data_IF_949885321164
#
_entry.id   IF_949885321164
#
_cell.length_a   1.000
_cell.length_b   1.000
_cell.length_c   1.000
_cell.angle_alpha   90.00
_cell.angle_beta   90.00
_cell.angle_gamma   90.00
#
_symmetry.space_group_name_H-M   'P 1'
#
loop_
_entity.id
_entity.type
_entity.pdbx_description
1 polymer ?
#
# COMPACT_ATOMS: atom_id res chain seq x y z
N UNK A 1 47.80 20.39 0.88
CA UNK A 1 47.07 19.67 -0.13
C UNK A 1 45.78 20.57 -0.08
N UNK A 2 45.36 20.90 -1.21
CA UNK A 2 44.40 21.46 -1.36
C UNK A 2 42.85 20.75 -1.67
N UNK A 3 42.27 20.63 -1.03
CA UNK A 3 41.49 19.95 -0.82
C UNK A 3 39.84 19.99 -2.18
N UNK A 4 39.88 19.12 -3.25
CA UNK A 4 39.02 19.39 -3.98
C UNK A 4 37.90 18.34 -4.27
N UNK A 5 36.72 18.60 -4.30
CA UNK A 5 35.53 18.19 -4.99
C UNK A 5 35.25 17.58 -5.83
N UNK A 6 34.53 17.00 -6.27
CA UNK A 6 33.90 16.63 -7.85
C UNK A 6 32.55 16.77 -8.16
N UNK A 7 31.80 17.83 -8.91
CA UNK A 7 30.84 17.91 -9.30
C UNK A 7 30.08 17.13 -10.33
N UNK A 8 29.94 16.26 -10.59
CA UNK A 8 30.11 15.12 -12.07
C UNK A 8 31.91 15.43 -12.21
N UNK A 9 31.98 15.93 -13.81
CA UNK A 9 33.86 15.62 -14.44
C UNK A 9 34.62 16.92 -13.78
N UNK A 10 33.51 17.56 -13.08
CA UNK A 10 33.70 18.91 -12.72
C UNK A 10 34.64 19.12 -11.39
N UNK A 11 35.74 19.73 -11.21
CA UNK A 11 36.53 19.72 -10.05
C UNK A 11 36.24 21.05 -9.53
N UNK A 12 36.11 21.52 -8.24
CA UNK A 12 35.73 22.22 -7.30
C UNK A 12 36.21 22.18 -5.86
N UNK A 13 36.86 23.73 -5.59
CA UNK A 13 37.08 23.30 -4.46
C UNK A 13 36.88 24.56 -3.54
N UNK A 14 37.59 24.75 -2.13
CA UNK A 14 37.14 25.54 -1.28
C UNK A 14 36.98 27.07 -1.32
N UNK A 15 37.96 27.46 -2.21
CA UNK A 15 38.87 28.62 -2.96
C UNK A 15 37.50 29.21 -3.99
N UNK A 16 36.70 28.69 -4.58
CA UNK A 16 35.37 28.57 -5.46
C UNK A 16 34.39 29.17 -4.44
N UNK A 17 34.29 30.13 -4.25
CA UNK A 17 33.14 31.30 -3.30
C UNK A 17 31.86 30.72 -4.75
N UNK A 18 30.19 30.89 -3.30
CA UNK A 18 29.79 31.07 -4.01
C UNK A 18 29.05 29.79 -5.31
N UNK A 19 29.51 28.55 -5.43
CA UNK A 19 29.53 27.45 -6.04
C UNK A 19 28.59 26.56 -5.49
N UNK A 20 27.68 25.87 -5.92
CA UNK A 20 26.73 24.81 -5.82
C UNK A 20 26.65 23.60 -6.78
N UNK A 21 27.10 22.30 -6.45
CA UNK A 21 27.12 21.17 -7.06
C UNK A 21 25.55 20.97 -6.84
N UNK A 22 24.49 20.90 -7.73
CA UNK A 22 23.19 20.29 -7.90
C UNK A 22 23.23 18.81 -8.86
N UNK A 23 23.13 17.65 -8.67
CA UNK A 23 22.85 16.79 -9.41
C UNK A 23 23.68 16.16 -10.64
N UNK A 24 24.80 17.15 -10.56
CA UNK A 24 26.32 16.60 -11.16
C UNK A 24 26.46 18.48 -12.14
N UNK A 25 25.80 18.93 -11.76
CA UNK A 25 25.59 20.32 -12.67
C UNK A 25 26.28 21.33 -11.82
N UNK A 26 27.56 21.94 -12.03
CA UNK A 26 28.27 22.80 -11.38
C UNK A 26 27.67 24.45 -11.49
N UNK A 27 26.50 25.02 -10.13
CA UNK A 27 26.25 26.60 -10.37
C UNK A 27 27.26 27.00 -9.66
N UNK A 28 27.83 28.02 -10.26
CA UNK A 28 28.52 29.45 -10.10
C UNK A 28 27.74 31.17 -9.50
N UNK A 29 27.98 31.62 -8.60
CA UNK A 29 27.48 32.94 -8.51
C UNK A 29 26.31 32.89 -7.09
N UNK A 30 26.01 31.58 -6.89
CA UNK A 30 25.29 32.01 -5.58
C UNK A 30 25.76 32.53 -4.51
N UNK A 31 24.13 33.02 -4.20
CA UNK A 31 24.01 33.76 -2.94
C UNK A 31 23.99 33.02 -1.34
N UNK A 32 24.66 33.49 -0.75
CA UNK A 32 24.54 33.08 1.05
C UNK A 32 23.14 32.80 0.68
N UNK A 33 22.86 31.38 1.26
CA UNK A 33 21.30 30.89 1.76
C UNK A 33 20.86 30.16 0.82
N UNK A 34 21.40 30.12 -1.08
CA UNK A 34 20.80 29.26 -1.69
C UNK A 34 21.39 27.83 -1.12
N UNK A 35 20.10 26.46 -1.73
CA UNK A 35 20.10 25.12 -2.00
C UNK A 35 20.34 24.68 -2.71
N UNK A 36 20.67 23.32 -2.43
CA UNK A 36 20.08 22.43 -3.76
C UNK A 36 19.24 21.64 -2.75
N UNK A 37 17.83 20.93 -3.69
CA UNK A 37 17.08 20.21 -3.31
C UNK A 37 17.31 19.04 -3.63
N UNK A 38 16.52 18.29 -2.98
CA UNK A 38 17.10 16.27 -3.38
C UNK A 38 16.90 16.29 -4.71
N UNK A 39 15.93 16.90 -5.49
CA UNK A 39 15.80 17.10 -6.73
C UNK A 39 16.64 17.69 -7.80
N UNK A 40 17.65 18.22 -7.42
CA UNK A 40 18.69 18.81 -8.06
C UNK A 40 18.32 20.35 -8.28
N UNK A 41 17.56 21.11 -7.72
CA UNK A 41 17.01 22.74 -7.97
C UNK A 41 17.74 23.41 -6.73
N UNK A 42 18.04 24.31 -7.57
CA UNK A 42 18.73 25.83 -6.78
C UNK A 42 17.40 26.49 -6.21
N UNK A 43 17.52 26.35 -4.83
CA UNK A 43 16.14 27.46 -4.04
C UNK A 43 16.65 28.26 -2.60
N UNK A 44 16.05 28.60 -2.10
CA UNK A 44 16.13 29.39 -1.06
C UNK A 44 15.11 28.86 0.43
N UNK A 45 15.94 28.05 0.81
CA UNK A 45 15.06 27.61 1.98
C UNK A 45 13.83 28.63 2.75
N UNK A 46 14.44 29.36 2.99
CA UNK A 46 14.54 30.49 4.35
C UNK A 46 12.36 30.96 3.41
N UNK A 47 12.52 30.94 1.92
CA UNK A 47 11.00 31.67 1.21
C UNK A 47 10.81 31.15 0.19
N UNK A 48 11.51 29.82 -0.30
CA UNK A 48 11.13 28.71 -1.16
C UNK A 48 10.72 27.58 -1.05
N UNK A 49 10.27 26.66 -1.86
CA UNK A 49 9.96 24.83 -1.28
C UNK A 49 10.11 24.61 -2.65
N UNK A 50 10.68 23.16 -2.92
CA UNK A 50 10.33 22.43 -3.98
C UNK A 50 9.79 21.29 -4.57
N UNK A 51 8.63 21.10 -4.58
CA UNK A 51 7.76 21.06 -5.57
C UNK A 51 7.75 19.80 -6.73
N UNK A 52 8.48 18.45 -6.49
CA UNK A 52 9.13 17.99 -7.44
C UNK A 52 9.95 18.79 -8.24
N UNK A 53 9.62 18.89 -9.92
CA UNK A 53 10.82 19.81 -10.45
C UNK A 53 10.26 21.11 -10.40
N UNK A 54 9.41 21.93 -9.18
CA UNK A 54 8.98 22.92 -9.67
C UNK A 54 9.56 24.04 -8.30
N UNK A 55 10.04 24.88 -8.02
CA UNK A 55 10.33 26.10 -6.87
C UNK A 55 8.97 26.99 -6.76
N UNK A 56 8.72 26.71 -5.56
CA UNK A 56 7.44 27.57 -5.17
C UNK A 56 7.72 28.50 -3.68
N UNK A 57 6.72 29.50 -3.73
CA UNK A 57 6.89 30.04 -2.31
C UNK A 57 6.74 29.36 -1.11
N UNK A 58 7.36 29.44 0.23
CA UNK A 58 6.85 28.95 1.18
C UNK A 58 5.33 29.30 1.52
N UNK A 59 4.89 28.68 2.86
CA UNK A 59 3.18 28.97 2.99
C UNK A 59 1.99 28.29 2.52
N UNK A 60 2.42 26.98 1.39
CA UNK A 60 1.68 26.37 1.04
C UNK A 60 2.23 24.59 1.11
N UNK A 61 1.74 23.14 0.60
CA UNK A 61 2.19 21.91 1.01
C UNK A 61 2.35 21.64 -0.50
N UNK A 62 3.63 20.64 -0.71
CA UNK A 62 3.37 20.09 -2.27
C UNK A 62 2.14 19.35 -2.59
N UNK A 63 1.40 18.83 -3.16
CA UNK A 63 1.04 17.95 -4.24
C UNK A 63 1.57 18.05 -5.25
N UNK A 64 1.62 16.97 -6.01
CA UNK A 64 3.06 16.43 -7.34
C UNK A 64 3.84 17.78 -6.69
N UNK A 65 4.08 18.38 -8.16
CA UNK A 65 4.45 19.31 -8.92
C UNK A 65 4.47 21.11 -8.14
N UNK A 66 3.09 20.84 -7.97
CA UNK A 66 2.09 22.03 -7.76
C UNK A 66 2.18 22.21 -5.96
N UNK A 67 1.86 23.76 -5.53
CA UNK A 67 1.64 23.92 -4.04
C UNK A 67 -0.26 23.95 -3.86
N UNK A 68 -0.64 23.48 -3.42
CA UNK A 68 -2.12 23.63 -2.28
C UNK A 68 -2.28 23.80 -1.23
N UNK A 69 -3.59 24.57 -0.34
CA UNK A 69 -3.80 24.80 0.80
C UNK A 69 -4.74 23.49 1.38
N UNK A 70 -3.76 22.63 2.47
CA UNK A 70 -4.63 21.58 3.39
C UNK A 70 -5.66 22.09 4.03
N UNK A 71 -6.43 23.68 4.29
CA UNK A 71 -7.31 24.03 5.09
C UNK A 71 -8.60 24.10 3.84
N UNK A 72 -8.76 24.15 2.67
CA UNK A 72 -9.37 24.78 1.51
C UNK A 72 -9.23 22.98 0.65
N UNK A 73 -8.17 22.45 0.80
CA UNK A 73 -7.88 21.48 -0.50
C UNK A 73 -7.79 20.10 0.23
N UNK A 74 -7.77 19.11 -0.98
CA UNK A 74 -7.28 17.85 -0.66
C UNK A 74 -6.14 17.44 -1.66
N UNK A 75 -5.07 16.72 -1.60
CA UNK A 75 -4.09 16.32 -2.69
C UNK A 75 -4.31 14.87 -2.81
N UNK A 76 -4.58 14.11 -3.28
CA UNK A 76 -4.93 12.63 -4.02
C UNK A 76 -4.01 12.53 -5.01
N UNK A 77 -2.89 11.84 -4.82
CA UNK A 77 -1.99 11.04 -5.50
C UNK A 77 -1.34 11.91 -6.60
N UNK A 78 -1.06 13.66 -6.36
CA UNK A 78 -0.40 14.35 -6.71
C UNK A 78 -1.00 15.89 -7.40
N UNK A 79 -2.59 15.04 -7.27
CA UNK A 79 -3.74 16.23 -7.71
C UNK A 79 -4.56 17.03 -6.53
N UNK A 80 -4.38 18.40 -6.86
CA UNK A 80 -5.15 18.92 -5.89
C UNK A 80 -6.66 18.93 -6.36
N UNK A 81 -7.50 18.58 -5.40
CA UNK A 81 -8.61 19.44 -5.41
C UNK A 81 -9.59 20.04 -4.01
N UNK A 82 -10.74 20.54 -4.47
CA UNK A 82 -11.35 21.57 -3.50
C UNK A 82 -11.90 20.62 -2.16
N UNK A 83 -11.44 20.70 -1.25
CA UNK A 83 -12.25 20.21 0.34
C UNK A 83 -13.58 20.35 0.17
N UNK A 84 -14.43 19.40 0.10
CA UNK A 84 -16.20 19.28 0.20
C UNK A 84 -16.28 18.63 1.05
N UNK A 85 -17.06 18.67 2.55
CA UNK A 85 -17.33 17.35 3.56
C UNK A 85 -16.19 16.11 3.31
N UNK A 86 -16.45 15.10 3.82
CA UNK A 86 -16.05 14.13 3.93
C UNK A 86 -15.11 13.52 2.97
N UNK A 87 -14.37 13.93 2.23
CA UNK A 87 -13.58 14.08 1.08
C UNK A 87 -12.67 12.74 1.67
N UNK A 88 -12.24 11.93 0.80
CA UNK A 88 -10.90 10.97 0.61
C UNK A 88 -10.28 10.69 -0.66
N UNK A 89 -8.97 10.52 -1.05
CA UNK A 89 -8.75 9.92 -1.90
C UNK A 89 -8.45 8.52 -2.77
N UNK A 90 -9.24 8.45 -3.94
CA UNK A 90 -9.19 7.35 -4.59
C UNK A 90 -7.99 7.34 -5.50
N UNK A 91 -7.01 6.82 -5.92
CA UNK A 91 -5.75 7.03 -6.69
C UNK A 91 -5.67 8.92 -6.75
N UNK A 92 -5.76 9.35 -8.24
CA UNK A 92 -5.67 10.86 -8.49
C UNK A 92 -7.34 11.77 -8.26
N UNK A 93 -8.05 10.75 -7.75
CA UNK A 93 -9.60 11.34 -7.62
C UNK A 93 -9.88 11.54 -6.20
N UNK A 94 -10.48 12.97 -5.96
CA UNK A 94 -11.14 13.06 -4.51
C UNK A 94 -12.45 12.51 -4.85
N UNK A 95 -13.16 11.96 -3.40
CA UNK A 95 -14.34 11.43 -3.92
C UNK A 95 -14.85 11.23 -2.24
N UNK A 96 -16.43 11.94 -2.33
CA UNK A 96 -17.31 11.98 -0.83
C UNK A 96 -17.45 10.36 -0.29
N UNK A 97 -16.50 10.03 0.54
CA UNK A 97 -16.69 8.72 0.79
C UNK A 97 -18.56 8.62 1.90
N UNK A 98 -19.02 9.69 2.02
CA UNK A 98 -20.82 9.42 2.47
C UNK A 98 -21.44 8.76 1.06
N UNK A 99 -20.70 9.22 -0.06
CA UNK A 99 -21.52 8.55 -1.15
C UNK A 99 -21.79 7.02 -1.14
N UNK A 100 -22.69 6.65 -0.98
CA UNK A 100 -23.36 5.20 -1.34
C UNK A 100 -22.98 4.22 -2.61
N UNK A 101 -23.25 5.39 -3.67
CA UNK A 101 -22.93 5.35 -5.24
C UNK A 101 -21.44 5.43 -5.61
N UNK A 102 -20.21 4.83 -4.91
CA UNK A 102 -18.91 4.79 -4.97
C UNK A 102 -17.78 4.07 -4.46
N UNK A 103 -17.39 3.54 -5.41
CA UNK A 103 -16.61 2.30 -4.95
C UNK A 103 -15.04 2.42 -5.51
N UNK A 104 -14.07 2.35 -4.41
CA UNK A 104 -12.79 2.60 -5.06
C UNK A 104 -12.29 0.93 -4.96
N UNK A 105 -11.61 1.30 -6.19
CA UNK A 105 -10.52 -0.14 -6.14
C UNK A 105 -9.40 -0.03 -6.51
N UNK A 106 -8.00 -0.31 -5.44
CA UNK A 106 -6.72 0.41 -5.64
C UNK A 106 -6.61 1.53 -6.63
N UNK A 107 -7.72 2.56 -6.27
CA UNK A 107 -6.89 3.84 -6.38
C UNK A 107 -8.17 4.18 -8.00
N UNK A 108 -8.89 3.17 -8.29
CA UNK A 108 -9.48 3.44 -9.36
C UNK A 108 -11.14 3.64 -8.68
N UNK A 109 -11.87 5.19 -8.99
CA UNK A 109 -12.98 5.12 -8.35
C UNK A 109 -14.31 4.68 -9.45
N UNK A 110 -15.18 4.11 -9.65
CA UNK A 110 -16.33 3.46 -10.11
C UNK A 110 -17.67 3.92 -9.20
N UNK A 111 -18.39 4.31 -10.75
CA UNK A 111 -20.43 4.23 -10.12
C UNK A 111 -20.64 3.36 -9.73
N UNK A 112 -21.25 3.02 -8.52
CA UNK A 112 -21.36 1.72 -8.01
C UNK A 112 -22.93 1.56 -8.27
N UNK A 113 -23.87 0.97 -8.01
CA UNK A 113 -25.63 1.15 -7.79
C UNK A 113 -25.85 0.07 -7.26
N UNK A 114 -25.07 -0.01 -6.18
CA UNK A 114 -25.26 -1.01 -5.18
C UNK A 114 -25.58 -2.96 -5.46
N UNK A 115 -24.79 -2.68 -6.62
CA UNK A 115 -24.77 -4.23 -6.46
C UNK A 115 -23.61 -5.16 -6.02
N UNK A 116 -24.09 -6.28 -5.72
CA UNK A 116 -22.70 -6.47 -5.33
C UNK A 116 -21.78 -6.95 -6.07
N UNK A 117 -20.42 -6.43 -5.72
CA UNK A 117 -19.71 -6.44 -6.71
C UNK A 117 -18.61 -6.50 -5.75
N UNK A 118 -17.06 -6.34 -6.19
CA UNK A 118 -15.66 -6.88 -5.85
C UNK A 118 -14.65 -6.51 -6.49
N UNK A 119 -13.72 -5.75 -5.61
CA UNK A 119 -12.67 -5.18 -6.30
C UNK A 119 -11.96 -6.71 -6.65
N UNK A 120 -10.98 -6.14 -7.68
CA UNK A 120 -10.07 -7.11 -8.46
C UNK A 120 -9.03 -6.34 -8.66
N UNK A 121 -8.17 -5.80 -7.67
CA UNK A 121 -6.89 -5.05 -7.72
C UNK A 121 -7.52 -3.64 -8.28
N UNK A 122 -7.55 -2.84 -9.43
CA UNK A 122 -8.22 -1.72 -9.92
C UNK A 122 -9.39 -2.05 -10.68
N UNK A 123 -9.31 -3.64 -10.62
CA UNK A 123 -10.52 -3.55 -11.68
C UNK A 123 -11.87 -4.19 -10.57
N UNK A 124 -13.07 -3.44 -10.84
CA UNK A 124 -14.33 -3.37 -10.28
C UNK A 124 -14.92 -4.71 -10.94
N UNK A 125 -15.27 -5.61 -10.93
CA UNK A 125 -15.84 -7.43 -11.02
C UNK A 125 -17.56 -7.39 -10.65
N UNK A 126 -18.38 -7.68 -11.03
CA UNK A 126 -19.72 -7.76 -10.67
C UNK A 126 -19.81 -9.53 -10.13
N UNK A 127 -21.05 -9.19 -8.89
CA UNK A 127 -21.06 -10.51 -8.82
C UNK A 127 -21.73 -11.59 -9.42
N UNK A 128 -21.53 -12.57 -9.92
CA UNK A 128 -22.17 -13.59 -10.80
C UNK A 128 -21.58 -13.61 -12.18
N UNK A 129 -20.37 -12.83 -12.27
CA UNK A 129 -20.08 -12.47 -13.68
C UNK A 129 -18.74 -14.08 -13.96
N UNK A 130 -18.69 -14.49 -15.21
CA UNK A 130 -17.42 -15.72 -15.09
C UNK A 130 -16.06 -15.38 -15.49
N UNK A 131 -15.90 -14.39 -14.41
CA UNK A 131 -14.58 -13.65 -13.52
C UNK A 131 -13.93 -14.23 -12.56
N UNK A 132 -13.18 -14.87 -12.66
CA UNK A 132 -12.12 -14.92 -11.44
C UNK A 132 -11.45 -13.99 -11.30
N UNK A 133 -11.07 -13.47 -9.80
CA UNK A 133 -9.94 -12.45 -9.65
C UNK A 133 -8.38 -13.20 -8.79
N UNK A 134 -7.81 -13.31 -8.93
CA UNK A 134 -6.14 -13.86 -8.56
C UNK A 134 -5.42 -12.81 -7.70
N UNK A 135 -5.14 -12.66 -6.85
CA UNK A 135 -4.88 -12.09 -6.22
C UNK A 135 -3.13 -12.49 -5.39
N UNK A 136 -1.94 -11.62 -5.16
CA UNK A 136 -0.98 -11.56 -4.60
C UNK A 136 -0.79 -10.28 -3.96
N UNK A 137 -0.09 -10.15 -3.84
CA UNK A 137 0.64 -8.56 -2.52
C UNK A 137 0.77 -7.58 -3.82
N UNK A 138 0.22 -6.82 -3.56
CA UNK A 138 0.52 -5.85 -4.26
C UNK A 138 -0.14 -5.74 -6.06
N UNK A 139 -0.71 -6.63 -6.61
CA UNK A 139 -0.74 -7.19 -7.84
C UNK A 139 -1.65 -8.34 -7.86
N UNK A 140 -3.11 -7.82 -8.35
CA UNK A 140 -4.86 -8.62 -8.64
C UNK A 140 -4.96 -8.74 -10.43
N UNK A 141 -5.46 -10.01 -10.72
CA UNK A 141 -5.61 -9.81 -12.49
C UNK A 141 -7.05 -10.49 -12.43
N UNK A 142 -7.61 -10.19 -13.45
CA UNK A 142 -8.74 -11.02 -13.62
C UNK A 142 -9.02 -11.80 -14.81
N UNK A 143 -9.40 -12.79 -14.49
CA UNK A 143 -9.05 -14.44 -15.73
C UNK A 143 -10.78 -14.59 -15.80
N UNK A 144 -11.37 -14.85 -17.15
CA UNK A 144 -11.98 -15.82 -17.25
C UNK A 144 -12.28 -17.48 -16.58
N UNK A 145 -13.62 -17.07 -15.91
CA UNK A 145 -13.13 -18.94 -15.19
C UNK A 145 -13.56 -20.11 -15.91
N UNK A 146 -12.77 -20.59 -15.77
CA UNK A 146 -12.20 -21.98 -16.11
C UNK A 146 -12.93 -23.45 -15.61
N UNK A 147 -13.51 -24.30 -15.24
CA UNK A 147 -13.54 -25.57 -14.82
C UNK A 147 -12.27 -25.99 -14.97
N UNK A 148 -11.52 -26.51 -13.34
CA UNK A 148 -10.22 -26.91 -12.90
C UNK A 148 -9.53 -26.12 -13.14
N UNK A 149 -9.72 -25.38 -13.24
CA UNK A 149 -8.56 -24.02 -12.55
C UNK A 149 -8.98 -23.47 -11.28
N UNK A 150 -7.56 -22.96 -10.77
CA UNK A 150 -7.43 -22.42 -9.29
C UNK A 150 -6.16 -21.17 -9.50
N UNK A 151 -6.47 -20.34 -7.91
CA UNK A 151 -5.58 -19.15 -8.27
C UNK A 151 -4.45 -19.64 -7.42
N UNK A 152 -3.34 -19.85 -7.51
CA UNK A 152 -1.95 -19.51 -6.87
C UNK A 152 -1.40 -17.84 -6.96
N UNK A 153 -1.56 -17.38 -5.39
CA UNK A 153 -1.04 -15.78 -5.85
C UNK A 153 -2.04 -15.43 -7.02
N UNK A 154 -1.41 -14.39 -7.81
CA UNK A 154 -2.21 -13.88 -9.27
C UNK A 154 -2.04 -14.94 -10.21
N UNK A 155 -1.40 -15.87 -10.31
CA UNK A 155 -1.50 -16.67 -10.98
C UNK A 155 -3.00 -17.76 -11.33
N UNK A 156 -3.77 -17.68 -12.52
CA UNK A 156 -5.01 -18.89 -12.73
C UNK A 156 -4.31 -19.68 -13.47
N UNK A 157 -4.25 -21.21 -12.62
CA UNK A 157 -3.35 -22.63 -13.62
C UNK A 157 -4.63 -23.80 -13.04
N UNK A 158 -4.06 -24.57 -14.32
CA UNK A 158 -5.09 -25.53 -13.90
C UNK A 158 -4.27 -26.64 -12.43
N UNK A 159 -5.69 -26.82 -12.04
CA UNK A 159 -5.21 -27.33 -10.55
C UNK A 159 -4.97 -28.99 -10.89
N UNK A 160 -4.73 -29.46 -11.79
CA UNK A 160 -4.50 -30.94 -12.04
C UNK A 160 -2.97 -30.55 -12.28
N UNK A 161 -2.29 -29.72 -13.58
CA UNK A 161 -0.97 -29.52 -13.17
C UNK A 161 0.17 -28.34 -12.15
N UNK A 162 -0.61 -27.65 -11.58
CA UNK A 162 -0.06 -27.18 -10.41
C UNK A 162 -0.53 -27.37 -8.70
N UNK A 163 0.62 -27.01 -8.18
CA UNK A 163 -0.20 -27.16 -6.86
C UNK A 163 0.55 -25.44 -6.22
N UNK A 164 -0.33 -25.16 -4.98
CA UNK A 164 0.15 -23.68 -4.43
C UNK A 164 0.67 -24.11 -2.94
N UNK A 165 2.11 -23.23 -3.24
CA UNK A 165 2.28 -23.05 -1.53
C UNK A 165 2.68 -21.50 -1.55
N UNK A 166 1.96 -21.10 -0.24
CA UNK A 166 2.16 -19.63 -0.08
C UNK A 166 2.19 -18.49 -1.08
N UNK A 167 1.58 -19.28 -2.10
CA UNK A 167 1.67 -18.07 -3.71
C UNK A 167 2.48 -18.44 -4.50
N UNK A 168 3.51 -19.49 -4.28
CA UNK A 168 4.23 -19.99 -5.33
C UNK A 168 3.79 -21.51 -5.68
N UNK A 169 4.12 -21.19 -7.42
CA UNK A 169 3.72 -22.73 -8.06
C UNK A 169 4.30 -23.65 -8.28
N UNK A 170 4.09 -24.95 -7.96
CA UNK A 170 4.91 -26.11 -8.10
C UNK A 170 3.60 -27.48 -8.75
N UNK A 171 5.05 -27.91 -9.80
CA UNK A 171 4.69 -28.60 -10.47
C UNK A 171 4.28 -29.91 -10.22
N UNK A 172 2.42 -30.51 -10.63
CA UNK A 172 2.42 -31.90 -9.96
C UNK A 172 3.00 -32.74 -10.69
N UNK A 173 4.09 -33.70 -9.94
CA UNK A 173 4.44 -34.73 -10.69
C UNK A 173 3.64 -36.02 -10.74
N UNK A 174 2.93 -36.25 -10.21
CA UNK A 174 1.62 -36.83 -10.29
C UNK A 174 0.84 -37.13 -10.15
N UNK A 175 -0.50 -36.83 -11.29
CA UNK A 175 -1.98 -36.81 -11.18
C UNK A 175 -2.28 -37.17 -9.83
N UNK A 176 -2.65 -37.15 -8.67
CA UNK A 176 -2.47 -37.39 -7.39
C UNK A 176 -3.98 -37.14 -7.24
N UNK A 177 -5.04 -38.06 -7.08
CA UNK A 177 -6.32 -38.08 -6.85
C UNK A 177 -6.94 -37.65 -5.62
N UNK A 178 -5.73 -37.06 -4.32
CA UNK A 178 -6.36 -37.64 -3.44
C UNK A 178 -5.79 -35.76 -2.43
N UNK A 179 -5.14 -34.98 -3.21
CA UNK A 179 -4.97 -34.05 -2.00
C UNK A 179 -5.91 -32.69 -2.91
N UNK A 180 -7.39 -32.74 -2.54
CA UNK A 180 -7.87 -31.54 -2.40
C UNK A 180 -7.42 -30.78 -1.25
N UNK A 181 -6.37 -29.76 -1.59
CA UNK A 181 -5.91 -28.86 -1.44
C UNK A 181 -7.11 -27.79 -2.33
N UNK A 182 -8.09 -27.32 -1.44
CA UNK A 182 -8.98 -27.01 -2.22
C UNK A 182 -9.04 -25.39 -1.82
N UNK A 183 -8.57 -25.51 -0.69
CA UNK A 183 -8.01 -23.79 -0.24
C UNK A 183 -7.10 -22.88 -1.28
N UNK A 184 -7.79 -22.27 -2.04
CA UNK A 184 -7.09 -20.78 -2.30
C UNK A 184 -6.19 -20.40 -1.57
N UNK A 185 -5.46 -20.60 -1.04
CA UNK A 185 -4.88 -19.90 0.16
C UNK A 185 -5.12 -18.54 1.11
N UNK A 186 -5.27 -18.43 2.28
CA UNK A 186 -6.25 -17.29 2.55
C UNK A 186 -6.12 -15.97 1.37
N UNK A 187 -6.79 -15.66 0.48
CA UNK A 187 -6.95 -14.63 -0.18
C UNK A 187 -7.05 -13.42 0.23
N UNK A 188 -6.07 -12.46 0.44
CA UNK A 188 -6.02 -11.19 0.73
C UNK A 188 -6.84 -10.78 0.14
N UNK A 189 -7.87 -9.83 0.63
CA UNK A 189 -9.04 -8.59 -0.07
C UNK A 189 -8.54 -7.24 -0.13
N UNK A 190 -8.36 -6.48 -0.97
CA UNK A 190 -8.39 -4.98 -1.00
C UNK A 190 -8.81 -4.73 0.17
N UNK A 191 -8.74 -3.69 0.55
CA UNK A 191 -9.21 -2.97 1.58
C UNK A 191 -10.35 -1.99 1.31
N UNK A 192 -10.93 -1.89 -0.04
CA UNK A 192 -12.19 -1.57 -0.32
C UNK A 192 -13.22 -2.73 -0.31
N UNK A 193 -12.91 -3.84 -0.28
CA UNK A 193 -13.69 -4.81 -0.55
C UNK A 193 -14.03 -5.45 1.14
N UNK A 194 -13.29 -5.03 2.42
CA UNK A 194 -13.56 -5.12 3.87
C UNK A 194 -14.81 -4.56 4.38
N UNK A 195 -15.75 -5.24 4.77
CA UNK A 195 -16.96 -4.90 5.88
C UNK A 195 -16.60 -4.38 6.73
N UNK A 196 -17.78 -3.73 7.21
CA UNK A 196 -17.58 -3.00 8.91
C UNK A 196 -17.34 -4.35 9.58
N UNK A 197 -17.91 -5.68 9.49
CA UNK A 197 -17.58 -6.14 10.39
C UNK A 197 -16.50 -7.02 10.47
N UNK A 198 -15.42 -6.67 9.26
CA UNK A 198 -13.98 -7.28 8.96
C UNK A 198 -13.19 -6.24 9.93
N UNK A 199 -13.79 -5.17 9.75
CA UNK A 199 -12.23 -3.90 10.14
C UNK A 199 -13.38 -3.30 11.49
N UNK A 200 -14.58 -2.71 11.28
CA UNK A 200 -14.87 -1.80 12.72
C UNK A 200 -15.33 -2.45 13.26
N UNK A 201 -16.20 -3.36 13.45
CA UNK A 201 -16.20 -3.95 14.81
C UNK A 201 -15.46 -5.26 15.63
N UNK A 202 -14.39 -5.56 14.83
CA UNK A 202 -13.29 -6.44 15.79
C UNK A 202 -12.04 -5.99 15.97
N UNK A 203 -11.16 -6.14 16.63
CA UNK A 203 -10.13 -6.09 17.02
C UNK A 203 -9.25 -5.95 15.81
N UNK A 204 -7.92 -4.95 15.64
CA UNK A 204 -7.78 -5.55 13.92
C UNK A 204 -6.60 -5.52 14.36
N UNK A 205 -5.00 -5.99 14.09
CA UNK A 205 -3.92 -5.25 14.12
C UNK A 205 -3.60 -5.01 12.86
N UNK A 206 -2.39 -3.89 12.59
CA UNK A 206 -1.74 -3.66 11.59
C UNK A 206 -0.72 -3.03 11.73
N UNK A 207 0.26 -3.91 10.84
CA UNK A 207 2.08 -3.57 11.11
C UNK A 207 2.81 -4.14 9.38
N UNK A 208 4.03 -3.84 9.38
CA UNK A 208 4.90 -4.10 8.52
C UNK A 208 5.48 -5.58 8.84
N UNK A 209 5.46 -6.23 7.74
CA UNK A 209 6.65 -7.20 7.72
C UNK A 209 7.54 -6.80 7.95
N UNK A 210 8.52 -7.32 8.87
CA UNK A 210 9.79 -7.16 8.87
C UNK A 210 10.63 -8.28 8.11
N UNK A 211 10.38 -9.36 8.57
CA UNK A 211 11.12 -10.72 8.22
C UNK A 211 9.58 -11.80 7.84
N UNK A 212 10.51 -13.06 7.65
CA UNK A 212 9.70 -13.73 7.47
C UNK A 212 10.58 -15.38 7.09
N UNK A 213 10.05 -16.44 8.28
CA UNK A 213 10.88 -17.76 8.00
C UNK A 213 10.13 -18.83 7.71
N UNK A 214 10.12 -20.10 7.57
CA UNK A 214 9.58 -21.02 7.01
C UNK A 214 10.56 -22.37 7.93
N UNK A 215 9.73 -23.15 8.18
CA UNK A 215 10.21 -24.11 9.11
C UNK A 215 9.16 -25.19 9.20
N UNK A 216 9.59 -27.01 8.56
CA UNK A 216 8.49 -27.49 8.82
C UNK A 216 7.12 -27.08 8.77
N UNK A 217 7.09 -26.56 7.85
CA UNK A 217 5.90 -26.02 7.29
C UNK A 217 4.93 -25.33 8.18
N UNK A 218 6.01 -25.14 9.10
CA UNK A 218 5.60 -23.53 9.99
C UNK A 218 6.18 -22.19 9.33
N UNK A 219 4.84 -21.07 9.22
CA UNK A 219 5.84 -19.92 8.94
C UNK A 219 5.87 -18.74 10.01
N UNK A 220 7.29 -18.01 10.67
CA UNK A 220 7.18 -17.22 11.67
C UNK A 220 7.18 -16.12 11.01
N UNK A 221 6.79 -14.99 11.51
CA UNK A 221 6.47 -13.47 11.00
C UNK A 221 6.87 -12.37 12.16
N UNK A 222 7.95 -11.79 11.85
CA UNK A 222 8.37 -10.61 12.66
C UNK A 222 7.30 -9.41 12.08
N UNK A 223 6.96 -8.62 12.78
CA UNK A 223 6.28 -7.47 12.77
C UNK A 223 6.42 -6.27 13.37
N UNK A 224 6.71 -5.52 13.02
CA UNK A 224 6.88 -4.22 12.65
C UNK A 224 6.00 -2.77 12.68
N UNK A 225 6.41 -1.92 13.71
CA UNK A 225 5.55 -0.53 13.77
C UNK A 225 3.91 -0.77 13.62
N UNK A 226 3.58 -2.06 14.64
CA UNK A 226 1.87 -2.72 15.14
C UNK A 226 1.77 -1.99 15.77
N UNK A 227 0.45 -1.51 15.32
CA UNK A 227 -0.81 -0.89 15.96
C UNK A 227 -1.85 -1.79 15.76
N UNK A 228 -2.88 -1.65 17.42
CA UNK A 228 -4.23 -2.48 17.70
C UNK A 228 -4.77 -1.52 17.27
N UNK A 229 -6.19 -1.35 16.40
CA UNK A 229 -7.50 -0.90 16.45
C UNK A 229 -8.12 -1.84 17.32
N UNK A 230 -8.82 -0.90 18.62
CA UNK A 230 -9.93 -1.50 19.51
C UNK A 230 -11.13 -1.64 18.97
N UNK A 231 -11.70 -2.62 18.59
CA UNK A 231 -13.56 -2.13 18.24
C UNK A 231 -14.01 -1.16 19.21
N UNK A 232 -14.27 -1.90 20.43
CA UNK A 232 -15.25 -1.12 21.83
C UNK A 232 -14.74 0.83 22.53
N UNK A 233 -13.39 0.90 21.70
CA UNK A 233 -13.23 2.27 22.31
C UNK A 233 -12.92 3.00 21.06
N UNK A 234 -12.93 2.71 19.79
CA UNK A 234 -12.80 3.48 18.67
C UNK A 234 -10.89 4.10 18.85
N UNK A 235 -10.42 3.37 19.65
CA UNK A 235 -8.88 3.86 20.11
C UNK A 235 -8.08 3.17 19.09
N UNK A 236 -6.47 3.55 18.51
CA UNK A 236 -5.80 2.82 18.17
C UNK A 236 -4.33 3.16 19.01
N UNK A 237 -3.42 2.10 19.51
CA UNK A 237 -2.44 2.14 20.19
C UNK A 237 -1.16 0.98 19.54
N UNK A 238 -0.06 1.91 19.76
CA UNK A 238 0.83 1.53 19.27
C UNK A 238 1.23 0.27 20.24
N UNK A 239 1.98 -0.55 19.44
CA UNK A 239 2.32 -1.75 20.08
C UNK A 239 4.37 -1.28 20.22
N UNK A 240 4.90 -1.52 21.04
CA UNK A 240 6.81 -1.07 21.76
C UNK A 240 7.53 -1.99 21.16
N UNK A 241 7.05 -3.07 20.49
CA UNK A 241 8.13 -3.95 20.73
C UNK A 241 7.72 -5.19 19.19
N UNK A 242 8.70 -5.62 18.67
CA UNK A 242 7.94 -6.52 17.28
C UNK A 242 7.26 -7.44 17.72
N UNK A 243 5.92 -8.03 16.85
CA UNK A 243 4.99 -8.63 17.19
C UNK A 243 5.40 -10.32 16.36
N UNK A 244 5.74 -11.08 17.08
CA UNK A 244 6.54 -12.38 16.41
C UNK A 244 4.80 -13.50 16.01
N UNK A 245 4.61 -13.66 15.25
CA UNK A 245 4.03 -14.24 14.49
C UNK A 245 3.75 -15.58 14.31
N UNK A 246 3.63 -16.76 14.31
CA UNK A 246 3.27 -18.34 13.63
C UNK A 246 1.83 -18.34 12.88
N UNK A 247 2.23 -19.11 12.13
CA UNK A 247 1.42 -19.79 10.98
C UNK A 247 1.68 -21.27 10.83
N UNK A 248 0.63 -21.78 11.76
CA UNK A 248 0.92 -23.87 11.33
C UNK A 248 0.90 -24.45 9.75
N UNK A 249 0.63 -23.58 8.93
CA UNK A 249 0.02 -24.34 7.43
C UNK A 249 0.59 -23.42 6.97
N UNK A 250 1.87 -23.07 6.31
CA UNK A 250 3.07 -22.40 5.05
C UNK A 250 2.61 -22.25 3.79
N UNK A 251 2.02 -23.65 3.70
CA UNK A 251 1.54 -23.31 2.39
C UNK A 251 -0.31 -22.90 1.71
N UNK A 252 -0.90 -22.69 3.23
CA UNK A 252 -2.67 -22.53 2.83
C UNK A 252 -2.16 -21.02 3.11
N UNK A 253 -1.46 -20.15 3.63
CA UNK A 253 -0.93 -19.09 3.93
C UNK A 253 -0.69 -17.89 3.08
N UNK A 254 -1.01 -16.69 2.73
CA UNK A 254 -0.93 -16.30 2.05
C UNK A 254 0.38 -15.81 1.63
N UNK A 255 0.83 -15.31 0.29
CA UNK A 255 2.11 -14.96 0.32
C UNK A 255 2.26 -13.37 1.11
N UNK A 256 3.63 -13.27 2.00
CA UNK A 256 3.86 -12.30 2.90
C UNK A 256 5.02 -11.41 2.52
N UNK A 257 5.26 -10.26 2.38
CA UNK A 257 6.41 -9.60 1.42
C UNK A 257 6.83 -8.58 2.34
N UNK A 258 8.50 -8.73 3.02
CA UNK A 258 8.98 -7.76 3.35
C UNK A 258 9.15 -6.63 3.26
N UNK A 259 8.92 -5.39 4.01
CA UNK A 259 8.55 -4.38 3.64
C UNK A 259 7.04 -3.89 3.35
N UNK A 260 6.07 -5.29 3.14
CA UNK A 260 4.69 -4.47 3.18
C UNK A 260 4.10 -4.72 4.55
N UNK A 261 2.53 -3.38 4.48
CA UNK A 261 2.12 -3.43 5.67
C UNK A 261 0.59 -4.47 5.32
N UNK A 262 0.09 -5.13 6.47
CA UNK A 262 -0.78 -6.24 6.62
C UNK A 262 -1.94 -5.53 7.55
N UNK A 263 -3.08 -5.78 7.23
CA UNK A 263 -4.29 -6.00 8.48
C UNK A 263 -4.53 -7.52 8.73
N UNK A 264 -4.21 -7.99 9.96
CA UNK A 264 -4.81 -9.23 10.74
C UNK A 264 -5.77 -8.95 11.87
N UNK A 265 -6.11 -10.12 12.01
CA UNK A 265 -7.23 -10.80 13.37
C UNK A 265 -6.26 -11.88 13.53
N UNK A 266 -6.30 -11.52 15.58
CA UNK A 266 -6.14 -12.78 16.01
C UNK A 266 -7.65 -13.02 16.69
N UNK A 267 -8.05 -14.21 16.66
CA UNK A 267 -9.03 -14.99 16.71
C UNK A 267 -8.77 -15.37 18.62
N UNK A 268 -9.64 -15.42 19.65
CA UNK A 268 -9.96 -15.70 20.76
C UNK A 268 -8.90 -17.27 21.09
N UNK A 269 -9.02 -17.46 20.01
CA UNK A 269 -8.19 -19.09 19.99
C UNK A 269 -6.57 -19.37 19.73
N UNK A 270 -6.40 -18.13 19.28
CA UNK A 270 -4.74 -17.31 18.91
C UNK A 270 -4.75 -17.96 17.29
N UNK A 271 -5.58 -17.99 16.69
CA UNK A 271 -5.32 -18.16 15.28
C UNK A 271 -5.03 -16.96 14.74
N UNK A 272 -4.52 -16.73 13.68
CA UNK A 272 -3.80 -15.81 13.16
C UNK A 272 -4.38 -15.62 11.67
N UNK A 273 -5.21 -14.60 11.41
CA UNK A 273 -5.59 -14.55 10.14
C UNK A 273 -5.49 -12.71 9.13
N UNK A 274 -4.61 -13.21 8.23
CA UNK A 274 -4.47 -12.26 7.57
C UNK A 274 -5.45 -11.84 6.72
N UNK A 275 -5.92 -10.58 6.51
CA UNK A 275 -7.12 -10.27 5.72
C UNK A 275 -7.17 -9.41 4.96
N UNK A 276 -5.97 -8.41 4.82
CA UNK A 276 -5.66 -7.28 3.80
C UNK A 276 -4.43 -6.98 3.65
N UNK A 277 -3.65 -6.43 2.54
CA UNK A 277 -2.40 -5.98 2.03
C UNK A 277 -2.53 -4.62 1.68
N UNK A 278 -1.93 -3.72 2.51
CA UNK A 278 -2.04 -2.10 2.76
C UNK A 278 -1.67 -1.54 2.02
N UNK A 279 -0.16 -1.89 1.01
CA UNK A 279 0.99 -1.70 0.57
C UNK A 279 0.99 -0.57 -0.61
N UNK A 280 -0.32 -0.66 -1.11
CA UNK A 280 -0.90 0.19 -2.37
C UNK A 280 -1.63 1.34 -1.60
N UNK A 281 -1.38 1.55 -0.22
CA UNK A 281 -1.96 2.50 0.29
C UNK A 281 -1.05 3.72 1.18
N UNK A 282 -1.48 4.99 0.78
CA UNK A 282 -0.21 6.17 1.24
C UNK A 282 -0.69 6.27 2.63
N UNK A 283 -1.80 6.35 3.39
CA UNK A 283 -2.32 6.59 4.68
C UNK A 283 -3.55 5.39 5.21
N UNK A 284 -2.82 4.15 5.39
CA UNK A 284 -3.99 3.06 5.58
C UNK A 284 -4.60 3.79 6.85
N UNK A 285 -4.27 3.87 7.70
CA UNK A 285 -4.98 4.28 9.07
C UNK A 285 -6.06 5.16 8.72
N UNK A 286 -5.69 6.39 8.31
CA UNK A 286 -6.77 7.39 7.86
C UNK A 286 -7.87 6.74 6.27
N UNK A 287 -7.30 5.78 5.78
CA UNK A 287 -8.63 5.15 5.22
C UNK A 287 -9.59 4.41 6.19
N UNK A 288 -8.65 3.50 7.10
CA UNK A 288 -9.39 2.54 8.04
C UNK A 288 -10.32 3.66 8.68
N UNK A 289 -9.75 4.45 9.43
CA UNK A 289 -10.36 5.35 10.46
C UNK A 289 -11.44 5.71 9.56
N UNK A 290 -11.49 6.73 8.36
CA UNK A 290 -12.55 7.01 7.65
C UNK A 290 -13.44 6.08 7.42
N UNK A 291 -13.35 4.77 7.10
CA UNK A 291 -14.20 3.87 6.92
C UNK A 291 -15.10 3.53 7.95
N UNK A 292 -14.48 3.93 9.46
CA UNK A 292 -15.40 3.24 10.66
C UNK A 292 -15.72 4.58 11.64
N UNK A 293 -15.15 5.75 10.75
CA UNK A 293 -15.65 7.02 11.61
C UNK A 293 -17.48 7.49 11.56
N UNK A 294 -18.15 6.75 10.83
CA UNK A 294 -19.55 6.52 10.73
C UNK A 294 -19.94 6.11 11.90
N UNK A 295 -19.70 5.81 12.63
CA UNK A 295 -20.10 5.11 14.33
C UNK A 295 -19.88 6.11 15.85
N UNK A 296 -20.07 7.32 15.20
CA UNK A 296 -19.75 8.37 16.16
C UNK A 296 -20.93 9.28 15.65
#
# INVERSE_FOLDING_TARGET
MSHFQCCGDTPYGEADEGVLCCNNILYHGMKDGQRCSPSGHIYWPSTELVCGSKVHYIGKHCCGENTYDPKTEICCNGHRHIRSGNMSCCGVTAYNTSSLQKKCCAGTLYDWQGRESQCCGNVLIEAGSNQTCCSASGLALVYNTQPGFTCCGFHYTNASLWSCCAGVLHPNLKPNTTKKNNDPGHKLLPLGDLTLEDLCYKNVSLGMVETVSVENNIRSIVMVNTMLKMASENRVQALHYPHYLTLPDHCGSPELVPGNTYIWVETPSMEISFISDLSNYSSPLHSILSMCGHLI
#
